data_IF_184556744751
#
_entry.id   IF_184556744751
#
_cell.length_a   1.000
_cell.length_b   1.000
_cell.length_c   1.000
_cell.angle_alpha   90.00
_cell.angle_beta   90.00
_cell.angle_gamma   90.00
#
_symmetry.space_group_name_H-M   'P 1'
#
loop_
_entity.id
_entity.type
_entity.pdbx_description
1 polymer ?
#
# COMPACT_ATOMS: atom_id res chain seq x y z
N UNK A 1 -3.36 -6.19 5.13
CA UNK A 1 -3.76 -5.71 6.13
C UNK A 1 -2.80 -5.49 7.12
N UNK A 2 -2.12 -6.89 7.95
CA UNK A 2 -1.15 -6.61 8.88
C UNK A 2 0.02 -5.78 8.30
N UNK A 3 0.19 -5.62 7.16
CA UNK A 3 1.70 -5.16 6.73
C UNK A 3 1.44 -3.40 7.14
N UNK A 4 -0.34 -3.05 6.95
CA UNK A 4 -0.65 -1.57 6.89
C UNK A 4 -0.71 -1.36 8.88
N UNK A 5 -1.06 -2.63 9.54
CA UNK A 5 -0.61 -2.18 11.10
C UNK A 5 0.78 -2.03 11.56
N UNK A 6 1.39 -3.30 10.89
CA UNK A 6 2.89 -2.80 11.18
C UNK A 6 3.35 -1.39 10.60
N UNK A 7 3.33 -1.17 9.50
CA UNK A 7 3.86 0.13 8.94
C UNK A 7 3.70 1.43 10.31
N UNK A 8 1.91 1.22 10.03
CA UNK A 8 1.34 2.46 11.65
C UNK A 8 2.35 2.26 12.50
N UNK A 9 2.62 0.85 13.05
CA UNK A 9 3.28 0.42 14.20
C UNK A 9 4.74 1.58 14.38
N UNK A 10 5.23 1.38 13.06
CA UNK A 10 6.54 1.95 12.95
C UNK A 10 6.60 3.43 12.82
N UNK A 11 5.60 3.74 12.08
CA UNK A 11 5.31 5.59 12.05
C UNK A 11 4.82 6.53 13.49
N UNK A 12 4.04 5.50 14.36
CA UNK A 12 3.45 6.22 15.35
C UNK A 12 4.73 6.43 16.36
N UNK A 13 5.35 5.78 16.11
CA UNK A 13 6.94 5.60 16.97
C UNK A 13 7.72 6.89 16.67
N UNK A 14 7.84 7.11 15.35
CA UNK A 14 8.72 8.60 14.40
C UNK A 14 7.45 9.59 14.71
N UNK A 15 6.33 10.06 15.02
CA UNK A 15 5.32 10.53 14.72
C UNK A 15 4.03 9.95 15.84
N UNK A 16 4.24 10.67 17.33
CA UNK A 16 3.41 10.31 18.08
C UNK A 16 2.33 10.92 17.93
N UNK A 17 1.75 12.05 17.44
CA UNK A 17 0.94 13.32 17.46
C UNK A 17 -0.08 13.09 16.02
N UNK A 18 0.60 11.89 14.68
CA UNK A 18 0.31 11.75 13.47
C UNK A 18 -1.53 10.66 13.82
N UNK A 19 -2.30 11.40 12.89
CA UNK A 19 -3.27 10.72 12.78
C UNK A 19 -3.28 9.77 11.32
N UNK A 20 -3.88 8.49 12.06
CA UNK A 20 -3.65 7.69 10.92
C UNK A 20 -5.30 7.29 10.01
N UNK A 21 -5.36 7.21 8.94
CA UNK A 21 -6.63 6.48 8.81
C UNK A 21 -6.59 6.08 7.46
N UNK A 22 -7.83 4.99 7.29
CA UNK A 22 -7.99 3.80 6.79
C UNK A 22 -9.67 3.90 6.16
N UNK A 23 -9.48 4.23 4.49
CA UNK A 23 -11.30 4.31 4.15
C UNK A 23 -11.12 2.92 3.68
N UNK A 24 -12.41 1.77 4.42
CA UNK A 24 -12.38 1.06 4.27
C UNK A 24 -13.28 1.07 3.00
N UNK A 25 -12.62 0.11 1.99
CA UNK A 25 -13.79 -0.58 0.56
C UNK A 25 -14.91 -0.90 1.17
N UNK A 26 -16.38 -0.75 0.92
CA UNK A 26 -17.34 -1.65 0.67
C UNK A 26 -17.40 -2.82 -0.13
N UNK A 27 -16.43 -3.52 -0.49
CA UNK A 27 -15.80 -4.66 -1.32
C UNK A 27 -15.00 -5.32 -0.51
N UNK A 28 -14.15 -4.97 0.54
CA UNK A 28 -13.97 -5.63 1.55
C UNK A 28 -14.60 -6.22 2.31
N UNK A 29 -15.11 -7.29 2.60
CA UNK A 29 -16.15 -8.89 3.80
C UNK A 29 -15.25 -8.37 5.13
N UNK A 30 -16.19 -8.37 5.96
CA UNK A 30 -15.48 -8.13 7.22
C UNK A 30 -15.14 -9.31 7.77
N UNK A 31 -15.34 -10.58 7.32
CA UNK A 31 -14.44 -11.84 7.57
C UNK A 31 -13.04 -11.39 7.27
N UNK A 32 -12.66 -10.84 6.26
CA UNK A 32 -11.05 -10.87 5.20
C UNK A 32 -10.91 -9.61 5.90
N UNK A 33 -11.55 -8.48 6.70
CA UNK A 33 -11.06 -7.40 7.25
C UNK A 33 -10.09 -8.36 8.88
N UNK A 34 -11.67 -9.06 9.52
CA UNK A 34 -11.13 -8.91 11.47
C UNK A 34 -9.99 -10.07 10.85
N UNK A 35 -10.23 -11.31 9.87
CA UNK A 35 -8.83 -12.26 9.99
C UNK A 35 -7.33 -11.45 9.15
N UNK A 36 -7.60 -10.44 8.60
CA UNK A 36 -6.47 -9.37 8.09
C UNK A 36 -5.87 -8.84 9.72
N UNK A 37 -6.93 -8.23 10.70
CA UNK A 37 -6.85 -7.48 11.83
C UNK A 37 -6.06 -8.53 12.67
N UNK A 38 -6.63 -9.60 12.99
CA UNK A 38 -6.13 -11.10 13.50
C UNK A 38 -4.29 -11.49 13.45
N UNK A 39 -3.98 -10.72 11.98
CA UNK A 39 -2.65 -10.89 11.73
C UNK A 39 -2.31 -12.77 10.80
N UNK A 40 -3.58 -13.04 10.20
CA UNK A 40 -3.66 -13.66 9.25
C UNK A 40 -3.03 -13.20 8.00
N UNK A 41 -1.77 -13.98 7.08
CA UNK A 41 -0.90 -13.83 6.51
C UNK A 41 0.12 -12.49 6.86
N UNK A 42 0.07 -12.28 8.38
CA UNK A 42 1.23 -11.13 8.43
C UNK A 42 2.65 -11.57 7.94
N UNK A 43 3.33 -12.93 8.60
CA UNK A 43 4.55 -13.02 7.88
C UNK A 43 4.90 -12.96 6.48
N UNK A 44 3.63 -12.92 5.38
CA UNK A 44 4.16 -12.65 4.20
C UNK A 44 4.89 -11.58 3.81
N UNK A 45 4.57 -9.97 4.41
CA UNK A 45 5.20 -8.89 4.67
C UNK A 45 5.90 -8.27 6.02
N UNK A 46 6.01 -9.12 6.17
CA UNK A 46 6.33 -8.31 7.87
C UNK A 46 5.74 -7.98 8.74
N UNK A 47 4.67 -8.44 8.21
CA UNK A 47 3.15 -7.58 9.02
C UNK A 47 2.97 -7.98 10.43
N UNK A 48 2.00 -6.94 11.20
CA UNK A 48 1.91 -7.41 12.44
C UNK A 48 0.50 -7.41 12.95
N UNK A 49 -0.54 -7.95 14.04
CA UNK A 49 -1.43 -8.27 14.06
C UNK A 49 -1.86 -6.78 14.67
N UNK A 50 -3.21 -6.58 15.19
CA UNK A 50 -3.72 -5.59 15.80
C UNK A 50 -4.97 -5.70 16.71
N UNK A 51 -6.08 -5.35 17.26
CA UNK A 51 -7.36 -5.36 17.66
C UNK A 51 -7.98 -4.02 17.25
N UNK A 52 -8.78 -4.60 17.14
CA UNK A 52 -10.38 -3.70 16.28
C UNK A 52 -10.68 -2.87 17.78
N UNK A 53 -10.67 -1.88 18.13
CA UNK A 53 -11.30 -0.86 19.28
C UNK A 53 -11.93 -0.10 19.18
N UNK A 54 -12.94 -0.04 19.05
CA UNK A 54 -13.83 1.25 19.17
C UNK A 54 -13.81 1.94 17.68
N UNK A 55 -14.14 1.50 16.21
CA UNK A 55 -13.57 1.59 14.93
C UNK A 55 -12.29 1.83 14.21
N UNK A 56 -11.53 1.54 15.40
CA UNK A 56 -10.44 1.70 15.03
C UNK A 56 -9.30 0.80 15.37
N UNK A 57 -8.30 0.29 14.39
CA UNK A 57 -7.30 -0.94 14.81
C UNK A 57 -6.41 -0.20 15.43
N UNK A 58 -6.27 -0.60 16.69
CA UNK A 58 -4.81 -0.69 17.88
C UNK A 58 -3.66 -1.20 17.76
N UNK A 59 -2.61 -0.89 17.29
CA UNK A 59 -1.11 -1.60 16.82
C UNK A 59 -0.42 -1.98 17.93
N UNK A 60 0.49 -2.79 17.93
CA UNK A 60 1.13 -3.24 19.76
C UNK A 60 1.99 -2.18 20.19
N UNK A 61 2.30 -1.07 19.36
CA UNK A 61 2.63 0.01 20.68
C UNK A 61 1.36 1.30 20.74
N UNK A 62 0.07 0.51 20.68
CA UNK A 62 -0.70 1.45 20.57
C UNK A 62 -1.09 2.78 19.74
N UNK A 63 -0.40 2.97 18.87
CA UNK A 63 -0.92 3.45 17.34
C UNK A 63 -2.44 2.91 17.00
N UNK A 64 -2.96 4.47 16.93
CA UNK A 64 -4.39 4.15 16.28
C UNK A 64 -4.74 4.46 15.03
N UNK A 65 -5.32 3.23 13.78
CA UNK A 65 -5.20 3.16 12.34
C UNK A 65 -6.99 3.30 12.57
N UNK A 66 -7.56 4.34 12.36
CA UNK A 66 -8.90 5.09 12.28
C UNK A 66 -9.65 3.93 10.75
N UNK A 67 -10.20 3.32 10.62
CA UNK A 67 -11.25 2.71 9.65
C UNK A 67 -12.50 4.08 9.56
N UNK A 68 -12.42 4.06 8.17
CA UNK A 68 -13.13 5.20 8.14
C UNK A 68 -14.63 4.88 7.10
N UNK A 69 -15.71 4.94 6.48
CA UNK A 69 -16.76 4.88 5.91
C UNK A 69 -15.69 5.05 4.17
N UNK A 70 -16.19 4.07 3.00
CA UNK A 70 -15.49 4.98 2.10
C UNK A 70 -15.87 6.26 1.17
N UNK A 71 -17.15 6.37 1.60
CA UNK A 71 -17.71 7.87 0.91
C UNK A 71 -16.95 8.94 1.83
N UNK A 72 -16.64 8.48 2.57
CA UNK A 72 -15.33 9.92 3.46
C UNK A 72 -14.09 9.78 2.97
N UNK A 73 -13.54 9.20 1.75
CA UNK A 73 -12.37 9.32 1.65
C UNK A 73 -11.66 10.54 1.17
N UNK A 74 -12.37 10.82 -0.09
CA UNK A 74 -12.06 12.11 -0.43
C UNK A 74 -11.85 13.37 0.38
N UNK A 75 -12.46 13.30 1.41
CA UNK A 75 -12.60 14.74 2.86
C UNK A 75 -11.50 14.43 3.66
N UNK A 76 -11.29 12.86 3.77
CA UNK A 76 -9.93 12.77 4.37
C UNK A 76 -8.43 12.53 3.33
N UNK A 77 -8.35 12.14 2.17
CA UNK A 77 -7.53 12.54 1.29
C UNK A 77 -7.07 13.91 0.59
N UNK A 78 -7.82 14.55 1.22
CA UNK A 78 -7.71 15.97 0.55
C UNK A 78 -7.17 16.92 2.09
N UNK A 79 -7.32 16.78 3.39
CA UNK A 79 -7.05 16.89 4.48
C UNK A 79 -5.54 15.83 5.16
N UNK A 80 -5.13 14.88 4.33
CA UNK A 80 -3.87 14.29 4.52
C UNK A 80 -2.03 14.77 3.98
N UNK A 81 -1.30 15.03 4.84
CA UNK A 81 -0.28 15.68 4.49
C UNK A 81 0.63 14.42 3.58
N UNK A 82 0.35 12.81 3.72
CA UNK A 82 0.69 12.07 2.95
C UNK A 82 -0.08 10.82 2.56
N UNK A 83 -0.48 10.34 1.49
CA UNK A 83 -0.72 8.71 1.28
C UNK A 83 0.29 8.07 1.34
N UNK A 84 -0.39 6.61 1.96
CA UNK A 84 0.26 5.32 1.17
C UNK A 84 -0.59 4.58 0.88
N UNK A 85 -0.36 3.91 -0.48
CA UNK A 85 -1.17 3.27 -1.22
C UNK A 85 -1.07 2.17 -2.35
N UNK A 86 -1.46 1.57 -3.00
CA UNK A 86 -0.98 0.68 -3.98
C UNK A 86 -0.82 1.10 -5.22
N UNK A 87 -0.52 0.79 -6.43
CA UNK A 87 -1.23 1.37 -7.87
C UNK A 87 -2.97 0.62 -8.26
N UNK A 88 -3.24 1.90 -8.56
CA UNK A 88 -4.51 1.38 -9.09
C UNK A 88 -5.15 3.06 -9.43
N UNK A 89 -6.12 3.18 -9.38
CA UNK A 89 -7.10 4.30 -9.58
C UNK A 89 -7.17 5.64 -8.59
N UNK A 90 -6.93 5.12 -7.11
CA UNK A 90 -6.62 5.87 -6.36
C UNK A 90 -5.63 6.80 -6.58
N UNK A 91 -4.55 6.35 -6.74
CA UNK A 91 -3.43 7.22 -7.24
C UNK A 91 -3.37 8.40 -8.13
N UNK A 92 -4.66 7.96 -9.04
CA UNK A 92 -4.86 9.48 -10.00
C UNK A 92 -5.93 10.26 -9.09
N UNK A 93 -6.76 9.66 -8.15
CA UNK A 93 -7.79 10.52 -7.18
C UNK A 93 -6.72 11.16 -6.08
N UNK A 94 -5.72 10.89 -5.88
CA UNK A 94 -4.70 11.20 -4.71
C UNK A 94 -3.97 12.32 -5.56
N UNK A 95 -3.67 12.56 -7.08
CA UNK A 95 -2.32 13.42 -7.66
C UNK A 95 -3.87 14.17 -7.96
N UNK A 96 -5.06 14.35 -8.31
CA UNK A 96 -5.89 15.09 -8.48
C UNK A 96 -6.50 15.68 -7.24
N UNK A 97 -6.40 15.15 -6.11
CA UNK A 97 -6.26 15.98 -4.81
C UNK A 97 -5.26 16.67 -4.23
N UNK A 98 -3.92 16.51 -5.28
CA UNK A 98 -3.03 17.37 -4.65
C UNK A 98 -1.95 16.45 -3.56
N UNK A 99 -2.29 15.74 -3.20
CA UNK A 99 -1.98 14.99 -2.14
C UNK A 99 -0.48 13.88 -2.16
N UNK A 100 0.41 14.03 -2.23
CA UNK A 100 1.98 13.44 -1.57
C UNK A 100 1.39 12.31 -1.63
N UNK A 101 2.39 11.13 -2.11
CA UNK A 101 1.58 9.56 -2.06
C UNK A 101 3.05 8.84 -2.28
N UNK A 102 3.14 8.01 -1.42
CA UNK A 102 3.72 6.54 -1.32
C UNK A 102 3.50 5.41 -1.89
N UNK A 103 3.38 4.88 -3.15
CA UNK A 103 2.95 4.16 -4.06
C UNK A 103 3.71 2.88 -4.15
N UNK A 104 2.93 1.74 -3.31
CA UNK A 104 3.64 0.53 -3.14
C UNK A 104 3.42 -0.47 -3.91
N UNK A 105 4.70 -1.56 -4.44
CA UNK A 105 4.21 -2.07 -5.57
C UNK A 105 5.38 -3.49 -4.39
N UNK A 106 4.61 -4.46 -3.36
CA UNK A 106 5.15 -5.20 -3.12
C UNK A 106 5.47 -6.39 -4.14
N UNK A 107 7.04 -6.97 -4.26
CA UNK A 107 7.23 -7.96 -5.00
C UNK A 107 7.26 -9.30 -4.19
N UNK A 108 7.16 -9.45 -3.11
CA UNK A 108 7.66 -10.35 -2.03
C UNK A 108 6.84 -11.42 -2.39
N UNK A 109 5.22 -11.15 -3.17
CA UNK A 109 4.59 -12.42 -3.48
C UNK A 109 4.07 -12.04 -5.19
N UNK A 110 5.19 -12.26 -5.94
CA UNK A 110 4.89 -11.68 -7.47
C UNK A 110 3.68 -12.47 -7.84
N UNK A 111 3.94 -13.85 -7.55
CA UNK A 111 2.46 -14.49 -7.71
C UNK A 111 0.76 -13.84 -8.17
N UNK A 112 1.01 -13.33 -6.97
CA UNK A 112 0.00 -12.64 -6.26
C UNK A 112 -0.72 -10.94 -6.77
N UNK A 113 0.06 -10.62 -8.09
CA UNK A 113 0.03 -9.91 -9.03
C UNK A 113 -1.18 -9.87 -9.94
N UNK A 114 -2.57 -9.43 -9.99
CA UNK A 114 -3.20 -9.63 -11.20
C UNK A 114 -2.50 -9.20 -12.67
N UNK A 115 -2.05 -10.32 -13.36
CA UNK A 115 -1.83 -9.56 -14.67
C UNK A 115 -2.60 -9.50 -15.59
N UNK A 116 -3.11 -8.76 -16.00
CA UNK A 116 -4.19 -8.50 -17.28
C UNK A 116 -3.66 -9.01 -18.17
N UNK A 117 -4.42 -9.84 -19.29
CA UNK A 117 -4.43 -9.95 -20.64
C UNK A 117 -3.42 -10.98 -21.13
N UNK A 118 -2.36 -11.42 -21.52
CA UNK A 118 -1.36 -12.46 -21.94
C UNK A 118 -1.01 -13.52 -20.63
N UNK A 119 -0.94 -12.49 -19.11
CA UNK A 119 -0.40 -13.49 -18.24
C UNK A 119 -1.25 -14.09 -17.76
N UNK A 120 -2.51 -13.62 -18.39
CA UNK A 120 -3.44 -14.94 -17.54
C UNK A 120 -3.55 -16.32 -17.70
N UNK A 121 -3.12 -16.28 -19.28
CA UNK A 121 -3.07 -18.02 -19.84
C UNK A 121 -1.55 -18.62 -19.32
N UNK A 122 -0.77 -18.12 -18.75
CA UNK A 122 0.51 -18.64 -18.18
C UNK A 122 -0.15 -18.88 -16.72
N UNK A 123 -0.85 -18.84 -16.27
CA UNK A 123 -1.48 -19.44 -14.55
C UNK A 123 -2.29 -20.76 -14.82
N UNK A 124 -2.63 -20.85 -16.41
CA UNK A 124 -3.67 -21.97 -16.43
C UNK A 124 -2.54 -23.45 -16.84
N UNK A 125 -1.65 -23.54 -16.61
CA UNK A 125 -0.61 -24.33 -16.72
C UNK A 125 -0.69 -25.02 -14.92
N UNK A 126 -0.84 -26.15 -15.28
CA UNK A 126 -1.07 -26.84 -13.66
C UNK A 126 0.56 -26.67 -13.41
N UNK A 127 1.41 -26.69 -12.15
CA UNK A 127 2.86 -26.90 -11.44
C UNK A 127 4.00 -25.97 -12.29
N UNK A 128 3.76 -26.05 -13.65
CA UNK A 128 5.20 -24.94 -14.67
C UNK A 128 4.43 -23.86 -14.62
N UNK A 129 3.00 -23.31 -14.57
CA UNK A 129 2.73 -22.23 -14.69
C UNK A 129 2.78 -20.97 -13.81
N UNK A 130 2.96 -21.65 -12.33
CA UNK A 130 3.17 -21.10 -10.83
C UNK A 130 4.80 -20.65 -11.20
N UNK A 131 5.87 -21.39 -11.42
CA UNK A 131 7.01 -20.74 -11.57
C UNK A 131 7.31 -19.76 -12.76
N UNK A 132 7.11 -19.95 -14.14
CA UNK A 132 7.24 -19.38 -15.06
C UNK A 132 5.89 -18.37 -15.24
N UNK A 133 5.00 -18.20 -14.31
CA UNK A 133 4.45 -16.74 -13.79
C UNK A 133 5.20 -15.57 -12.98
N UNK A 134 6.03 -16.30 -11.90
CA UNK A 134 6.68 -15.97 -11.04
C UNK A 134 7.89 -15.05 -11.77
N UNK A 135 8.57 -15.81 -12.53
CA UNK A 135 9.77 -15.78 -13.71
C UNK A 135 9.82 -14.71 -14.61
N UNK A 136 7.86 -14.81 -15.32
CA UNK A 136 7.67 -13.68 -16.56
C UNK A 136 7.11 -12.51 -15.18
N UNK A 137 6.62 -12.26 -14.12
CA UNK A 137 6.29 -10.98 -13.33
C UNK A 137 7.76 -10.64 -13.14
N UNK A 138 8.45 -11.27 -12.19
CA UNK A 138 9.81 -10.78 -12.27
C UNK A 138 10.87 -10.01 -13.73
N UNK A 139 10.75 -10.63 -14.74
CA UNK A 139 10.94 -10.22 -15.64
C UNK A 139 10.61 -8.74 -16.31
N UNK A 140 8.78 -8.52 -15.95
CA UNK A 140 7.86 -7.69 -16.77
C UNK A 140 8.23 -6.52 -15.81
N UNK A 141 8.06 -7.11 -14.11
CA UNK A 141 8.67 -5.76 -13.52
C UNK A 141 10.27 -5.41 -13.17
N UNK A 142 11.21 -6.23 -13.34
CA UNK A 142 12.59 -5.72 -13.80
C UNK A 142 13.40 -5.12 -15.17
N UNK A 143 11.87 -5.37 -15.81
CA UNK A 143 12.15 -4.59 -17.18
C UNK A 143 11.35 -3.45 -17.51
N UNK A 144 9.97 -3.29 -16.50
CA UNK A 144 9.30 -2.08 -16.59
C UNK A 144 10.29 -0.49 -15.85
N UNK A 145 10.73 -0.10 -16.85
CA UNK A 145 11.45 1.01 -16.89
C UNK A 145 9.82 2.33 -16.90
N UNK A 146 8.30 1.93 -16.61
CA UNK A 146 7.40 2.31 -17.02
C UNK A 146 6.76 2.90 -15.36
N UNK A 147 6.70 3.76 -15.25
CA UNK A 147 5.84 4.07 -13.68
C UNK A 147 4.96 3.39 -13.39
N UNK A 148 4.61 3.11 -12.52
CA UNK A 148 3.20 2.16 -11.35
C UNK A 148 2.26 3.16 -11.35
N UNK A 149 2.30 4.41 -10.53
CA UNK A 149 1.27 5.24 -10.53
C UNK A 149 0.57 5.81 -11.58
N UNK A 150 -0.35 5.73 -11.84
CA UNK A 150 -0.84 6.46 -12.89
C UNK A 150 -0.68 8.31 -13.28
N UNK A 151 -0.78 9.01 -12.48
CA UNK A 151 -0.09 10.34 -12.60
C UNK A 151 1.22 9.88 -13.23
N UNK A 152 2.22 9.58 -12.69
CA UNK A 152 3.52 9.63 -13.15
C UNK A 152 4.08 9.35 -14.92
N UNK A 153 2.61 7.86 -15.07
CA UNK A 153 2.59 7.61 -16.17
C UNK A 153 1.75 8.33 -17.69
N UNK A 154 0.96 9.44 -16.59
CA UNK A 154 0.77 10.12 -17.47
C UNK A 154 1.37 11.53 -17.65
N UNK A 155 2.26 12.06 -16.76
CA UNK A 155 2.87 13.18 -17.08
C UNK A 155 4.25 12.88 -17.39
N UNK A 156 4.76 12.15 -17.31
CA UNK A 156 6.16 11.50 -17.22
C UNK A 156 6.80 12.22 -16.80
N UNK A 157 6.53 12.47 -14.81
CA UNK A 157 7.11 13.26 -13.88
C UNK A 157 6.96 12.18 -12.99
N UNK A 158 8.21 12.38 -11.96
CA UNK A 158 7.93 11.41 -10.97
C UNK A 158 7.00 12.32 -9.52
N UNK A 159 5.61 12.20 -9.64
CA UNK A 159 4.77 13.56 -9.00
C UNK A 159 4.99 12.61 -7.64
N UNK A 160 4.56 11.47 -7.90
CA UNK A 160 4.77 10.08 -6.79
C UNK A 160 6.17 9.72 -6.58
N UNK A 161 6.26 8.99 -5.15
CA UNK A 161 7.12 8.28 -4.91
C UNK A 161 6.55 6.55 -4.86
N UNK A 162 7.71 6.53 -6.04
CA UNK A 162 6.94 4.53 -5.58
C UNK A 162 8.19 3.50 -5.12
N UNK A 163 7.92 2.78 -4.44
CA UNK A 163 8.55 2.03 -3.73
C UNK A 163 8.34 0.39 -4.39
N UNK A 164 9.15 0.01 -5.29
CA UNK A 164 8.96 -1.27 -5.75
C UNK A 164 10.22 -2.40 -5.11
N UNK A 165 9.57 -3.40 -5.23
CA UNK A 165 10.82 -4.87 -4.68
C UNK A 165 9.98 -5.35 -3.59
N UNK A 166 11.49 -5.69 -2.97
CA UNK A 166 10.88 -6.61 -1.41
C UNK A 166 10.76 -5.26 -0.64
N UNK A 167 9.49 -5.19 0.02
CA UNK A 167 8.94 -4.09 0.84
C UNK A 167 9.20 -4.78 2.06
N UNK A 168 9.52 -3.86 3.11
CA UNK A 168 9.07 -4.06 5.04
C UNK A 168 8.60 -2.59 4.94
N UNK A 169 8.09 -3.11 6.51
CA UNK A 169 7.35 -1.26 7.20
C UNK A 169 8.03 -0.68 7.18
N UNK A 170 9.72 -1.05 7.82
CA UNK A 170 10.93 -0.01 8.65
C UNK A 170 11.26 0.80 7.32
N UNK A 171 11.56 -0.06 6.25
CA UNK A 171 11.91 1.01 4.71
C UNK A 171 10.90 1.48 4.19
N UNK A 172 9.45 1.11 4.28
CA UNK A 172 8.41 2.54 3.96
C UNK A 172 8.19 3.54 4.70
N UNK A 173 8.47 3.27 5.92
CA UNK A 173 7.76 4.19 7.17
C UNK A 173 9.01 5.06 7.00
N UNK A 174 10.79 5.00 6.69
CA UNK A 174 11.88 5.69 6.42
C UNK A 174 11.31 6.60 5.19
N UNK A 175 11.10 6.49 4.45
CA UNK A 175 10.74 7.02 3.02
C UNK A 175 9.37 7.72 3.27
N UNK A 176 8.99 7.24 3.71
CA UNK A 176 7.49 8.33 4.65
C UNK A 176 8.19 9.45 5.09
N UNK A 177 8.64 8.74 5.94
CA UNK A 177 9.70 10.28 7.32
C UNK A 177 10.06 11.24 6.47
N UNK A 178 10.79 10.59 5.56
CA UNK A 178 11.59 11.50 4.35
C UNK A 178 11.08 12.62 4.14
N UNK A 179 9.71 12.20 2.98
CA UNK A 179 8.66 13.08 2.48
C UNK A 179 8.13 13.75 3.38
N UNK A 180 7.76 13.49 4.71
CA UNK A 180 7.43 14.32 5.64
C UNK A 180 7.97 15.44 6.07
N UNK A 181 9.30 15.17 6.16
CA UNK A 181 10.60 16.14 6.42
C UNK A 181 11.12 17.01 5.87
N UNK A 182 10.80 16.56 4.68
CA UNK A 182 11.07 17.49 3.45
C UNK A 182 10.18 17.88 2.38
N UNK A 183 9.86 19.29 3.10
CA UNK A 183 9.20 20.43 2.71
C UNK A 183 8.99 20.42 0.91
N UNK A 184 10.19 20.38 0.56
CA UNK A 184 10.72 20.63 -0.77
C UNK A 184 9.86 19.68 -1.71
N UNK A 185 10.48 18.41 -1.17
CA UNK A 185 9.48 17.09 -2.15
C UNK A 185 8.51 17.47 -2.29
N UNK A 186 6.86 18.02 -1.08
CA UNK A 186 5.49 18.24 -1.21
C UNK A 186 5.32 19.52 -2.07
N UNK A 187 6.03 20.12 -2.01
CA UNK A 187 5.70 21.25 -3.06
C UNK A 187 5.21 20.88 -3.82
#
# INVERSE_FOLDING_TARGET
IPFMIALVDVLGRTFPDARFVWPVSRLLREETLTAGIAGEQARTLSGTAGELVAGAVVTPNGSRLELIDEDQRYAHMRAADLAITIPGTNTLELGVAGVPAVVLLPMNRPEVIPLEGAGHWLGLVPVVGRYLKRYAVKLFVEGLSVPVSLPNRMTGEDLMVEVSGRIDPHSVAERAAALLSDAGELA
#
